data_IF_454167383942
#
_entry.id   IF_454167383942
#
_cell.length_a   1.000
_cell.length_b   1.000
_cell.length_c   1.000
_cell.angle_alpha   90.00
_cell.angle_beta   90.00
_cell.angle_gamma   90.00
#
_symmetry.space_group_name_H-M   'P 1'
#
loop_
_entity.id
_entity.type
_entity.pdbx_description
1 polymer ?
#
# COMPACT_ATOMS: atom_id res chain seq x y z
N UNK A 1 5.22 37.91 3.82
CA UNK A 1 5.01 36.86 3.59
C UNK A 1 3.30 36.18 4.28
N UNK A 2 3.85 36.22 5.68
CA UNK A 2 3.03 36.18 6.85
C UNK A 2 1.67 36.84 6.57
N UNK A 3 2.11 38.07 6.85
CA UNK A 3 0.70 39.16 6.52
C UNK A 3 -0.40 38.78 5.18
N UNK A 4 -0.06 38.12 4.18
CA UNK A 4 -0.17 38.04 2.92
C UNK A 4 -1.17 36.53 3.42
N UNK A 5 -0.93 35.32 4.14
CA UNK A 5 -1.21 34.42 4.30
C UNK A 5 -2.58 34.66 5.06
N UNK A 6 -2.29 35.15 6.13
CA UNK A 6 -3.51 35.91 7.14
C UNK A 6 -4.44 36.59 6.24
N UNK A 7 -4.05 37.20 5.33
CA UNK A 7 -4.81 38.57 4.99
C UNK A 7 -5.86 37.05 3.31
N UNK A 8 -5.00 36.35 3.18
CA UNK A 8 -5.94 35.17 2.44
C UNK A 8 -6.87 34.46 2.84
N UNK A 9 -6.29 33.75 4.11
CA UNK A 9 -7.16 33.05 4.74
C UNK A 9 -8.15 33.72 5.41
N UNK A 10 -8.30 34.57 6.14
CA UNK A 10 -9.28 35.45 6.60
C UNK A 10 -10.68 35.80 5.34
N UNK A 11 -9.92 36.32 4.20
CA UNK A 11 -11.03 36.22 3.20
C UNK A 11 -11.77 35.10 2.20
N UNK A 12 -10.89 33.85 2.71
CA UNK A 12 -11.40 32.77 2.46
C UNK A 12 -12.06 31.84 2.96
N UNK A 13 -11.55 31.76 4.27
CA UNK A 13 -12.32 31.16 5.50
C UNK A 13 -12.71 31.17 6.26
N UNK A 14 -12.68 32.99 6.11
CA UNK A 14 -13.46 33.43 7.76
C UNK A 14 -13.28 33.18 9.00
N UNK A 15 -14.46 32.71 9.95
CA UNK A 15 -13.89 32.49 11.36
C UNK A 15 -13.13 30.95 11.26
N UNK A 16 -13.26 30.00 10.58
CA UNK A 16 -12.19 29.03 10.51
C UNK A 16 -10.71 29.24 9.77
N UNK A 17 -10.50 30.42 9.57
CA UNK A 17 -9.08 30.60 9.51
C UNK A 17 -7.63 30.70 10.59
N UNK A 18 -7.83 31.24 11.77
CA UNK A 18 -6.98 30.63 12.44
C UNK A 18 -6.92 29.47 12.90
N UNK A 19 -8.06 28.32 12.46
CA UNK A 19 -7.68 26.61 12.94
C UNK A 19 -6.58 26.52 11.76
N UNK A 20 -7.07 26.58 10.33
CA UNK A 20 -6.38 26.61 9.05
C UNK A 20 -4.71 26.75 9.35
N UNK A 21 -4.76 28.38 9.74
CA UNK A 21 -3.57 28.98 9.89
C UNK A 21 -2.45 28.35 10.93
N UNK A 22 -3.11 27.94 12.11
CA UNK A 22 -2.48 27.10 12.71
C UNK A 22 -1.69 25.42 12.10
N UNK A 23 -3.38 25.30 11.58
CA UNK A 23 -2.67 23.20 10.81
C UNK A 23 -1.27 23.81 10.24
N UNK A 24 -1.13 24.97 9.33
CA UNK A 24 -0.17 25.19 7.95
C UNK A 24 0.86 25.40 8.53
N UNK A 25 0.68 26.43 10.10
CA UNK A 25 2.43 26.69 10.58
C UNK A 25 2.80 25.55 10.94
N UNK A 26 1.87 24.88 12.28
CA UNK A 26 2.51 23.31 12.83
C UNK A 26 3.02 22.01 11.82
N UNK A 27 2.14 21.94 10.61
CA UNK A 27 2.67 21.06 9.32
C UNK A 27 4.07 21.47 8.97
N UNK A 28 4.21 23.02 8.73
CA UNK A 28 5.32 23.23 8.48
C UNK A 28 6.58 23.07 9.18
N UNK A 29 6.24 23.53 10.35
CA UNK A 29 7.34 23.67 11.85
C UNK A 29 7.74 21.98 11.57
N UNK A 30 6.87 21.45 11.86
CA UNK A 30 7.02 19.83 12.03
C UNK A 30 7.74 19.18 10.67
N UNK A 31 7.56 19.59 9.58
CA UNK A 31 8.71 19.08 8.35
C UNK A 31 9.87 19.59 8.42
N UNK A 32 10.56 20.53 8.96
CA UNK A 32 11.54 21.84 9.21
C UNK A 32 11.81 20.55 10.49
N UNK A 33 11.37 20.46 11.38
CA UNK A 33 12.58 19.74 12.79
C UNK A 33 12.19 18.05 12.37
N UNK A 34 11.83 17.23 11.14
CA UNK A 34 11.97 16.58 11.06
C UNK A 34 13.22 16.12 9.98
N UNK A 35 13.57 17.20 9.31
CA UNK A 35 15.16 16.90 8.69
C UNK A 35 14.98 16.46 7.03
N UNK A 36 13.62 15.68 7.17
CA UNK A 36 13.13 15.50 5.79
C UNK A 36 12.93 15.88 4.69
N UNK A 37 13.38 15.48 3.24
CA UNK A 37 13.44 16.70 2.61
C UNK A 37 11.40 16.37 2.01
N UNK A 38 10.91 17.29 0.86
CA UNK A 38 9.89 16.66 0.54
C UNK A 38 10.29 16.31 -0.70
N UNK A 39 9.85 15.24 -1.50
CA UNK A 39 10.31 15.23 -2.74
C UNK A 39 9.18 14.95 -3.62
N UNK A 40 9.31 15.09 -4.94
CA UNK A 40 7.78 15.40 -5.76
C UNK A 40 7.23 13.88 -6.27
N UNK A 41 8.21 13.12 -5.57
CA UNK A 41 7.27 11.47 -5.34
C UNK A 41 6.93 11.19 -3.95
N UNK A 42 7.26 11.84 -3.27
CA UNK A 42 7.00 11.08 -1.83
C UNK A 42 5.17 10.83 -1.34
N UNK A 43 5.49 10.12 -1.05
CA UNK A 43 3.66 9.81 -0.55
C UNK A 43 3.37 10.42 1.18
N UNK A 44 2.32 10.45 1.75
CA UNK A 44 1.85 10.60 3.24
C UNK A 44 2.74 9.56 3.80
N UNK A 45 2.95 7.98 3.53
CA UNK A 45 4.16 7.10 4.05
C UNK A 45 5.11 7.62 4.32
N UNK A 46 5.92 8.00 3.61
CA UNK A 46 7.65 8.66 3.16
C UNK A 46 7.57 9.45 4.82
N UNK A 47 6.31 10.45 5.45
CA UNK A 47 6.65 11.30 6.54
C UNK A 47 5.22 10.94 7.39
N UNK A 48 5.61 8.95 7.65
CA UNK A 48 4.68 9.18 8.60
C UNK A 48 5.09 9.14 10.15
N UNK A 49 6.34 9.02 10.44
CA UNK A 49 7.49 8.90 11.32
C UNK A 49 7.87 10.65 11.63
N UNK A 50 7.70 11.71 10.65
CA UNK A 50 8.13 13.12 10.85
C UNK A 50 6.45 13.81 10.58
N UNK A 51 6.28 14.35 10.17
CA UNK A 51 5.43 15.51 9.89
C UNK A 51 4.14 15.08 10.03
N UNK A 52 3.52 13.50 9.77
CA UNK A 52 2.62 13.16 9.72
C UNK A 52 2.30 11.89 10.79
N UNK A 53 3.76 11.61 11.93
CA UNK A 53 3.02 11.12 12.61
C UNK A 53 1.90 11.02 13.61
N UNK A 54 1.52 9.87 14.20
CA UNK A 54 -0.29 9.61 15.35
C UNK A 54 -0.38 11.04 15.66
N UNK A 55 0.28 11.46 16.29
CA UNK A 55 0.33 12.64 17.50
C UNK A 55 -0.30 13.76 17.02
N UNK A 56 0.65 14.06 15.96
CA UNK A 56 0.18 15.52 15.00
C UNK A 56 -0.83 14.98 13.83
N UNK A 57 -1.40 14.20 13.24
CA UNK A 57 -2.30 13.74 12.60
C UNK A 57 -3.37 14.11 13.69
N UNK A 58 -3.47 13.65 14.77
CA UNK A 58 -4.32 13.66 15.98
C UNK A 58 -4.71 15.72 15.61
N UNK A 59 -3.71 16.14 15.78
CA UNK A 59 -3.68 17.59 15.77
C UNK A 59 -4.61 18.09 14.99
N UNK A 60 -3.84 17.84 13.21
CA UNK A 60 -4.62 18.44 12.67
C UNK A 60 -6.16 18.24 12.49
N UNK A 61 -6.71 16.78 12.59
CA UNK A 61 -7.79 16.43 12.84
C UNK A 61 -8.58 17.42 14.05
N UNK A 62 -7.93 17.53 14.63
CA UNK A 62 -8.95 18.21 15.66
C UNK A 62 -8.95 19.64 15.31
N UNK A 63 -8.17 20.44 14.93
CA UNK A 63 -7.94 21.91 14.22
C UNK A 63 -9.08 21.69 13.06
N UNK A 64 -9.42 20.80 12.06
CA UNK A 64 -10.56 20.69 11.03
C UNK A 64 -11.48 20.64 11.63
N UNK A 65 -11.57 19.93 12.64
CA UNK A 65 -13.07 19.72 13.35
C UNK A 65 -13.61 21.25 14.12
N UNK A 66 -12.46 21.93 14.34
CA UNK A 66 -12.78 23.20 15.30
C UNK A 66 -13.09 24.20 13.96
N UNK A 67 -12.40 23.86 12.92
CA UNK A 67 -12.56 25.28 12.12
C UNK A 67 -13.71 25.10 11.07
N UNK A 68 -14.45 23.57 10.61
CA UNK A 68 -15.71 23.53 10.32
C UNK A 68 -16.96 24.13 11.26
N UNK A 69 -16.36 23.67 12.45
CA UNK A 69 -17.42 24.07 13.64
C UNK A 69 -17.63 25.37 13.79
N UNK A 70 -16.31 26.20 13.43
CA UNK A 70 -16.65 27.80 13.47
C UNK A 70 -17.26 28.35 12.24
N UNK A 71 -17.68 27.36 11.12
CA UNK A 71 -18.21 28.04 9.82
C UNK A 71 -19.67 27.05 9.52
N UNK A 72 -19.78 26.28 10.75
CA UNK A 72 -21.07 25.28 10.37
C UNK A 72 -22.17 25.81 9.61
N UNK A 73 -22.44 27.14 10.03
CA UNK A 73 -23.74 27.86 9.81
C UNK A 73 -23.45 28.51 8.21
N UNK A 74 -22.28 28.68 7.75
CA UNK A 74 -22.29 28.89 6.25
C UNK A 74 -21.49 28.01 5.61
N UNK A 75 -22.36 27.71 4.40
CA UNK A 75 -22.10 26.35 3.57
C UNK A 75 -21.37 26.86 2.66
N UNK A 76 -20.91 27.78 2.02
CA UNK A 76 -19.56 28.10 1.12
C UNK A 76 -18.38 27.87 1.65
N UNK A 77 -18.34 28.51 3.15
CA UNK A 77 -17.37 28.80 4.16
C UNK A 77 -16.94 27.19 4.58
N UNK A 78 -18.35 26.32 4.61
CA UNK A 78 -17.83 25.08 5.65
C UNK A 78 -17.57 23.95 3.77
N UNK A 79 -17.81 24.19 2.90
CA UNK A 79 -17.14 23.27 1.53
C UNK A 79 -16.41 24.16 1.37
N UNK A 80 -15.47 24.90 1.74
CA UNK A 80 -14.05 25.37 1.69
C UNK A 80 -12.85 24.74 2.02
N UNK A 81 -13.60 24.99 3.55
CA UNK A 81 -12.81 24.11 4.81
C UNK A 81 -12.76 22.32 4.49
N UNK A 82 -14.01 22.19 4.12
CA UNK A 82 -14.05 20.56 4.00
C UNK A 82 -13.23 20.03 2.49
N UNK A 83 -13.05 20.98 1.57
CA UNK A 83 -12.27 20.39 0.31
C UNK A 83 -10.66 20.60 0.70
N UNK A 84 -10.69 21.60 1.81
CA UNK A 84 -9.17 21.89 2.33
C UNK A 84 -8.42 20.77 3.27
N UNK A 85 -9.47 19.82 3.98
CA UNK A 85 -9.29 18.49 4.65
C UNK A 85 -9.01 17.27 3.78
N UNK A 86 -9.17 17.40 2.78
CA UNK A 86 -9.29 15.98 1.80
C UNK A 86 -7.71 15.29 1.81
N UNK A 87 -6.69 16.39 1.49
CA UNK A 87 -5.43 15.50 1.43
C UNK A 87 -4.87 14.84 2.84
N UNK A 88 -5.31 15.31 4.32
CA UNK A 88 -5.49 15.38 5.33
C UNK A 88 -6.15 13.68 5.39
N UNK A 89 -7.51 13.67 4.91
CA UNK A 89 -7.96 12.64 4.93
C UNK A 89 -7.49 11.35 3.80
N UNK A 90 -7.02 11.66 2.89
CA UNK A 90 -6.44 10.63 2.04
C UNK A 90 -5.04 10.06 3.00
N UNK A 91 -3.89 10.97 3.30
CA UNK A 91 -3.06 10.87 3.96
C UNK A 91 -3.48 9.70 5.46
N UNK A 92 -4.44 10.10 5.85
CA UNK A 92 -4.99 9.06 7.15
C UNK A 92 -5.43 7.81 6.45
N UNK A 93 -5.77 7.82 5.35
CA UNK A 93 -6.04 6.42 4.59
C UNK A 93 -4.62 5.97 4.23
N UNK A 94 -3.78 6.30 3.63
CA UNK A 94 -2.58 5.97 3.40
C UNK A 94 -1.75 5.76 4.36
N UNK A 95 -1.65 6.12 5.26
CA UNK A 95 -0.49 5.64 6.49
C UNK A 95 -1.73 4.30 7.60
N UNK A 96 -2.78 4.34 7.24
CA UNK A 96 -3.86 3.09 7.76
C UNK A 96 -3.33 2.11 7.26
N UNK A 97 -3.12 1.86 6.34
CA UNK A 97 -3.08 0.90 5.24
C UNK A 97 -2.06 -0.07 5.49
N UNK A 98 -1.14 0.87 5.82
CA UNK A 98 0.64 0.36 6.46
C UNK A 98 0.71 0.16 7.65
N UNK A 99 0.01 -0.07 8.59
CA UNK A 99 0.08 -0.22 9.46
C UNK A 99 -0.27 -1.26 10.76
N UNK A 100 -0.14 -2.43 10.74
CA UNK A 100 -0.78 -3.56 11.56
C UNK A 100 -1.52 -3.06 12.57
N UNK A 101 -2.65 -4.05 12.58
CA UNK A 101 -3.45 -3.50 14.07
C UNK A 101 -4.39 -2.34 13.83
N UNK A 102 -4.68 -1.64 12.58
CA UNK A 102 -5.08 -0.56 11.85
C UNK A 102 -6.52 -0.55 12.29
N UNK A 103 -7.28 0.13 12.74
CA UNK A 103 -8.70 0.11 12.86
C UNK A 103 -10.04 -0.07 11.43
N UNK A 104 -9.72 -1.51 11.13
CA UNK A 104 -10.36 -1.33 9.59
C UNK A 104 -11.95 -0.77 9.74
N UNK A 105 -12.45 -0.52 10.42
CA UNK A 105 -14.11 -0.03 10.54
C UNK A 105 -13.97 1.51 10.46
N UNK A 106 -12.61 1.81 11.49
CA UNK A 106 -12.52 3.48 11.06
C UNK A 106 -11.90 3.63 9.86
N UNK A 107 -11.20 2.67 9.50
CA UNK A 107 -10.95 3.36 7.78
C UNK A 107 -12.15 3.29 6.94
N UNK A 108 -12.73 2.47 6.85
CA UNK A 108 -14.58 1.80 6.18
C UNK A 108 -14.78 3.59 6.50
N UNK A 109 -15.51 3.72 7.35
CA UNK A 109 -15.90 5.01 7.60
C UNK A 109 -15.50 7.03 7.11
N UNK A 110 -13.72 6.63 7.34
CA UNK A 110 -13.29 7.30 6.37
C UNK A 110 -13.10 7.74 5.35
N UNK A 111 -13.05 6.20 4.07
CA UNK A 111 -13.10 5.95 2.82
C UNK A 111 -14.69 6.39 2.66
N UNK A 112 -15.29 5.96 3.23
CA UNK A 112 -16.64 6.64 2.40
C UNK A 112 -17.15 8.05 3.01
N UNK A 113 -16.46 8.81 3.69
CA UNK A 113 -16.47 10.20 3.94
C UNK A 113 -15.41 10.79 2.52
N UNK A 114 -14.40 9.94 2.62
CA UNK A 114 -13.48 10.95 1.07
C UNK A 114 -14.29 10.76 0.30
N UNK A 115 -14.66 9.60 -0.20
CA UNK A 115 -15.54 9.41 -1.11
C UNK A 115 -16.66 10.03 -1.56
N UNK A 116 -17.44 10.45 -0.50
CA UNK A 116 -18.67 11.45 -0.76
C UNK A 116 -18.21 13.06 -1.11
N UNK A 117 -17.27 13.31 -0.18
CA UNK A 117 -16.33 15.08 -0.44
C UNK A 117 -15.97 15.08 -1.70
N UNK A 118 -15.40 14.14 -2.09
CA UNK A 118 -14.84 14.08 -3.30
C UNK A 118 -15.63 13.95 -5.16
N UNK A 119 -16.82 13.16 -4.49
CA UNK A 119 -17.54 13.72 -5.41
C UNK A 119 -18.18 14.75 -5.33
N UNK A 120 -18.76 15.49 -4.11
CA UNK A 120 -19.70 16.40 -3.45
C UNK A 120 -18.53 17.45 -4.57
N UNK A 121 -17.79 17.77 -4.39
CA UNK A 121 -16.61 19.29 -5.22
C UNK A 121 -16.13 18.64 -6.22
N UNK A 122 -16.68 17.55 -7.04
CA UNK A 122 -15.99 17.10 -8.20
C UNK A 122 -14.51 17.12 -8.65
N UNK A 123 -13.71 16.30 -7.42
CA UNK A 123 -12.29 16.06 -7.48
C UNK A 123 -12.13 15.16 -8.78
N UNK A 124 -11.85 15.39 -9.55
CA UNK A 124 -11.28 14.75 -10.91
C UNK A 124 -10.11 13.97 -10.62
N UNK A 125 -9.40 14.27 -9.80
CA UNK A 125 -8.00 13.34 -9.84
C UNK A 125 -7.18 13.65 -8.30
N UNK A 126 -6.26 12.70 -7.78
CA UNK A 126 -5.74 12.88 -6.81
C UNK A 126 -4.22 13.16 -6.81
N UNK A 127 -3.82 13.00 -8.48
CA UNK A 127 -2.54 13.78 -8.75
C UNK A 127 -2.70 14.19 -10.41
N UNK A 128 -1.44 14.44 -11.03
CA UNK A 128 -1.23 14.60 -11.84
C UNK A 128 -1.46 13.21 -12.93
N UNK A 129 -0.98 12.28 -12.49
CA UNK A 129 -1.33 11.28 -13.86
C UNK A 129 -2.81 10.86 -13.97
N UNK A 130 -3.53 11.88 -13.50
CA UNK A 130 -5.35 11.00 -13.88
C UNK A 130 -5.92 10.13 -13.13
N UNK A 131 -5.42 10.10 -12.01
CA UNK A 131 -5.92 8.88 -10.47
C UNK A 131 -7.39 9.18 -10.34
N UNK A 132 -8.30 9.36 -10.81
CA UNK A 132 -9.57 9.59 -9.89
C UNK A 132 -9.68 9.08 -8.32
N UNK A 133 -10.63 9.71 -7.49
CA UNK A 133 -10.80 9.44 -6.25
C UNK A 133 -11.68 8.05 -6.21
N UNK A 134 -12.49 8.05 -7.22
CA UNK A 134 -13.38 6.82 -6.92
C UNK A 134 -12.49 5.48 -7.60
N UNK A 135 -11.69 5.16 -8.21
CA UNK A 135 -11.00 4.41 -8.37
C UNK A 135 -9.90 3.99 -7.28
N UNK A 136 -9.67 4.79 -6.71
CA UNK A 136 -8.71 4.82 -5.33
C UNK A 136 -9.66 4.21 -4.31
N UNK A 137 -10.69 4.60 -4.12
CA UNK A 137 -12.00 3.95 -2.80
C UNK A 137 -12.20 2.76 -3.49
N UNK A 138 -12.09 2.20 -4.50
CA UNK A 138 -12.70 0.73 -5.23
C UNK A 138 -11.86 0.05 -5.08
N UNK A 139 -10.05 0.48 -4.97
CA UNK A 139 -8.91 -0.47 -4.76
C UNK A 139 -9.28 -0.37 -3.28
N UNK A 140 -8.71 0.50 -2.59
CA UNK A 140 -8.98 0.80 -0.70
C UNK A 140 -9.80 -0.39 -0.50
N UNK A 141 -10.95 -0.23 -0.75
CA UNK A 141 -11.93 -1.44 -0.23
C UNK A 141 -11.63 -2.97 -0.83
N UNK A 142 -11.08 -3.07 -2.03
CA UNK A 142 -11.22 -4.38 -2.26
C UNK A 142 -9.21 -5.11 -1.93
N UNK A 143 -8.64 -3.89 -1.65
CA UNK A 143 -7.03 -4.52 -1.18
C UNK A 143 -6.94 -4.53 0.48
N UNK A 144 -7.23 -2.88 0.75
CA UNK A 144 -6.64 -2.70 1.93
C UNK A 144 -8.00 -3.16 3.31
N UNK A 145 -9.48 -3.53 2.98
CA UNK A 145 -9.95 -3.54 4.00
C UNK A 145 -10.75 -5.11 3.57
N UNK A 146 -9.85 -6.14 3.41
CA UNK A 146 -10.65 -7.38 2.64
C UNK A 146 -11.50 -7.42 4.00
N UNK A 147 -12.88 -8.73 3.97
CA UNK A 147 -13.19 -8.65 4.96
C UNK A 147 -13.31 -10.58 5.52
N UNK A 148 -12.21 -11.32 4.81
CA UNK A 148 -11.88 -12.21 4.91
C UNK A 148 -11.13 -13.24 5.76
N UNK A 149 -11.15 -14.27 5.71
CA UNK A 149 -10.39 -15.45 6.46
C UNK A 149 -8.75 -14.92 6.64
N UNK A 150 -8.38 -14.73 7.64
CA UNK A 150 -7.16 -14.59 8.41
C UNK A 150 -5.96 -15.42 8.09
N UNK A 151 -4.78 -15.15 6.99
CA UNK A 151 -3.92 -16.21 6.93
C UNK A 151 -3.25 -16.75 7.38
N UNK A 152 -3.36 -18.62 7.61
CA UNK A 152 -2.48 -19.14 8.00
C UNK A 152 -0.99 -18.82 8.80
N UNK A 153 -0.37 -18.02 7.75
CA UNK A 153 1.06 -17.62 7.23
C UNK A 153 1.12 -15.75 7.86
N UNK A 154 -0.15 -15.36 8.53
CA UNK A 154 0.14 -14.00 9.07
C UNK A 154 0.91 -14.91 10.68
N UNK A 155 2.45 -13.84 10.39
CA UNK A 155 3.59 -13.41 11.39
C UNK A 155 3.99 -14.97 11.24
N UNK A 156 4.40 -15.71 10.38
CA UNK A 156 5.41 -16.67 9.61
C UNK A 156 6.52 -15.85 9.40
N UNK A 157 7.25 -17.02 10.00
CA UNK A 157 8.91 -16.57 9.78
C UNK A 157 9.49 -17.00 8.38
N UNK A 158 10.06 -16.23 7.70
CA UNK A 158 10.69 -16.26 5.94
C UNK A 158 11.64 -16.29 6.45
N UNK A 159 12.64 -17.45 6.09
CA UNK A 159 14.08 -18.08 5.22
C UNK A 159 14.71 -18.03 3.87
N UNK A 160 15.06 -16.95 3.48
CA UNK A 160 15.47 -16.68 2.56
C UNK A 160 16.47 -17.93 1.96
N UNK A 161 15.81 -18.24 0.61
CA UNK A 161 17.54 -19.15 0.14
C UNK A 161 17.88 -17.88 -0.99
N UNK A 162 17.07 -17.22 -1.35
CA UNK A 162 17.43 -16.32 -2.36
C UNK A 162 16.57 -15.04 -1.84
N UNK A 163 17.77 -13.70 -1.45
CA UNK A 163 17.71 -12.96 -0.52
C UNK A 163 16.94 -11.68 -1.83
N UNK A 164 15.93 -10.87 -1.29
CA UNK A 164 15.30 -9.74 -2.09
C UNK A 164 16.87 -8.49 -2.13
N UNK A 165 16.21 -8.01 -2.89
CA UNK A 165 17.17 -6.47 -3.61
C UNK A 165 17.67 -5.75 -2.20
N UNK A 166 18.52 -5.73 -1.83
CA UNK A 166 19.10 -4.49 -0.37
C UNK A 166 18.22 -3.37 -0.35
N UNK A 167 17.63 -2.86 -1.77
CA UNK A 167 17.23 -1.57 -1.89
C UNK A 167 15.87 -1.27 -1.21
N UNK A 168 15.11 -2.82 -1.19
CA UNK A 168 13.62 -3.19 -1.01
C UNK A 168 13.77 -4.33 0.39
N UNK A 169 14.80 -4.39 1.10
CA UNK A 169 14.82 -5.28 2.59
C UNK A 169 14.43 -4.58 3.79
N UNK A 170 14.18 -3.48 3.56
CA UNK A 170 14.08 -2.70 5.04
C UNK A 170 12.86 -3.50 5.67
N UNK A 171 11.98 -3.92 5.22
CA UNK A 171 10.75 -4.74 5.86
C UNK A 171 10.61 -6.39 5.73
N UNK A 172 11.77 -6.77 4.95
CA UNK A 172 11.67 -8.15 3.94
C UNK A 172 10.92 -9.35 4.52
N UNK A 173 12.00 -9.46 5.69
CA UNK A 173 11.23 -10.44 6.93
C UNK A 173 10.23 -10.79 7.31
N UNK A 174 9.51 -8.88 7.17
CA UNK A 174 7.68 -9.28 7.66
C UNK A 174 6.66 -8.99 6.74
N UNK A 175 7.34 -9.00 5.25
CA UNK A 175 6.48 -8.18 4.52
C UNK A 175 5.76 -9.11 3.94
N UNK A 176 6.28 -10.40 3.53
CA UNK A 176 5.65 -11.52 2.89
C UNK A 176 4.35 -11.85 4.04
N UNK A 177 4.32 -11.05 5.50
CA UNK A 177 3.32 -12.16 6.40
C UNK A 177 2.79 -11.39 7.09
N UNK A 178 2.60 -10.19 7.29
CA UNK A 178 2.14 -8.88 7.79
C UNK A 178 0.93 -8.60 7.71
N UNK A 179 0.40 -9.03 6.82
CA UNK A 179 -1.04 -9.05 6.01
C UNK A 179 -1.23 -6.94 5.68
N UNK A 180 -0.02 -6.76 5.37
CA UNK A 180 -0.37 -5.51 4.96
C UNK A 180 0.04 -5.33 3.26
N UNK A 181 -1.02 -5.20 2.95
CA UNK A 181 -1.17 -5.64 1.23
C UNK A 181 -0.32 -4.06 0.59
N UNK A 182 0.78 -4.42 -0.56
CA UNK A 182 1.30 -2.89 -1.06
C UNK A 182 -0.15 -2.14 -2.00
N UNK A 183 0.29 -1.18 -1.99
CA UNK A 183 0.14 0.15 -2.77
C UNK A 183 0.27 -0.35 -4.24
N UNK A 184 -0.04 0.81 -5.24
CA UNK A 184 0.68 0.97 -6.89
C UNK A 184 1.47 1.34 -7.11
N UNK A 185 2.42 1.45 -5.68
CA UNK A 185 4.17 2.01 -5.40
C UNK A 185 4.72 0.67 -5.25
N UNK A 186 5.77 0.41 -5.88
CA UNK A 186 6.65 -0.11 -5.57
C UNK A 186 7.49 -0.42 -4.39
N UNK A 187 7.61 0.55 -3.72
CA UNK A 187 8.47 1.03 -2.90
C UNK A 187 7.79 0.93 -1.31
N UNK A 188 6.85 0.67 -1.38
CA UNK A 188 5.96 0.12 -0.08
C UNK A 188 5.26 -0.94 0.16
N UNK A 189 5.64 -1.63 1.25
CA UNK A 189 5.32 -2.95 1.17
C UNK A 189 5.67 -4.51 0.41
N UNK A 190 6.42 -4.08 -0.46
CA UNK A 190 6.83 -4.97 -1.80
C UNK A 190 8.67 -5.12 -1.24
N UNK A 191 8.59 -6.54 -2.00
CA UNK A 191 9.96 -7.12 -2.13
C UNK A 191 10.10 -7.09 -3.28
N UNK A 192 11.45 -6.79 -3.61
CA UNK A 192 11.99 -6.88 -5.37
C UNK A 192 13.10 -7.90 -5.38
N UNK A 193 12.89 -8.26 -6.94
CA UNK A 193 14.49 -9.27 -7.31
C UNK A 193 14.46 -8.53 -8.52
N UNK A 194 15.55 -8.54 -9.23
CA UNK A 194 16.25 -7.89 -10.25
C UNK A 194 16.83 -8.90 -11.25
N UNK A 195 16.02 -9.35 -12.16
CA UNK A 195 16.53 -10.10 -13.16
C UNK A 195 16.58 -11.68 -12.72
N UNK A 196 16.67 -12.05 -11.73
CA UNK A 196 17.05 -13.75 -10.99
C UNK A 196 15.94 -13.74 -10.44
N UNK A 197 15.88 -15.30 -10.26
CA UNK A 197 14.61 -15.87 -9.24
C UNK A 197 14.66 -15.56 -7.58
N UNK A 198 13.43 -16.05 -7.26
CA UNK A 198 13.38 -16.18 -5.77
C UNK A 198 13.13 -17.20 -5.21
N UNK A 199 13.50 -17.64 -4.08
CA UNK A 199 13.18 -18.85 -3.38
C UNK A 199 13.28 -18.92 -1.76
N UNK A 200 12.40 -18.93 -1.18
CA UNK A 200 12.39 -18.96 0.34
C UNK A 200 11.24 -19.91 0.75
N UNK A 201 11.46 -19.64 2.14
CA UNK A 201 10.76 -21.04 3.22
C UNK A 201 10.19 -20.18 3.92
N UNK A 202 8.51 -20.58 4.60
CA UNK A 202 7.73 -20.21 5.54
C UNK A 202 7.99 -21.16 6.33
N UNK A 203 8.13 -20.76 7.65
CA UNK A 203 7.81 -21.62 8.72
C UNK A 203 6.73 -21.25 9.77
N UNK A 204 5.15 -22.07 9.37
CA UNK A 204 4.17 -21.36 9.91
C UNK A 204 4.02 -21.64 11.52
N UNK A 205 5.28 -22.24 11.92
CA UNK A 205 5.40 -22.19 13.59
C UNK A 205 5.08 -23.82 13.79
N UNK A 206 3.40 -24.29 13.09
CA UNK A 206 3.13 -25.83 13.23
C UNK A 206 2.50 -26.59 12.53
N UNK A 207 2.42 -28.13 12.66
CA UNK A 207 1.89 -28.18 11.12
C UNK A 207 0.20 -27.26 11.16
N UNK A 208 -0.47 -26.96 10.41
CA UNK A 208 -1.54 -26.58 9.85
C UNK A 208 -2.41 -27.25 8.57
N UNK A 209 -3.59 -27.00 8.68
CA UNK A 209 -4.38 -27.86 7.68
C UNK A 209 -4.75 -26.90 6.58
N UNK A 210 -4.28 -26.65 5.64
CA UNK A 210 -4.68 -25.87 4.35
C UNK A 210 -5.25 -26.55 3.05
N UNK A 211 -5.77 -25.50 2.01
CA UNK A 211 -6.11 -26.17 0.85
C UNK A 211 -5.68 -24.88 -0.16
N UNK A 212 -5.65 -23.63 0.07
CA UNK A 212 -4.78 -22.49 -0.91
C UNK A 212 -3.56 -21.70 -0.42
N UNK A 213 -2.45 -21.84 -1.08
CA UNK A 213 -1.87 -20.64 -1.19
C UNK A 213 -1.80 -19.89 -2.43
N UNK A 214 -2.09 -18.47 -2.14
CA UNK A 214 -1.72 -17.33 -3.12
C UNK A 214 -0.53 -16.52 -2.59
N UNK A 215 0.04 -15.82 -3.81
CA UNK A 215 1.20 -14.62 -3.54
C UNK A 215 0.68 -13.06 -4.54
N UNK A 216 0.51 -12.57 -4.00
CA UNK A 216 0.44 -11.28 -4.70
C UNK A 216 1.67 -10.47 -5.23
N UNK A 217 1.72 -10.32 -6.71
CA UNK A 217 2.80 -9.92 -7.54
C UNK A 217 2.08 -8.32 -8.06
N UNK A 218 3.25 -7.38 -8.28
CA UNK A 218 2.73 -6.15 -8.74
C UNK A 218 2.88 -6.16 -10.53
N UNK A 219 2.35 -5.63 -11.11
CA UNK A 219 2.43 -5.61 -12.91
C UNK A 219 2.64 -3.92 -12.96
N UNK A 220 3.78 -3.15 -13.33
CA UNK A 220 4.14 -2.00 -13.14
C UNK A 220 4.81 -1.75 -14.34
N UNK A 221 4.72 -2.08 -15.82
CA UNK A 221 5.82 -1.32 -16.85
C UNK A 221 6.43 -0.35 -17.06
N UNK A 222 5.69 0.94 -16.32
CA UNK A 222 6.43 1.67 -16.58
C UNK A 222 7.59 1.78 -15.60
N UNK A 223 7.82 1.26 -14.77
CA UNK A 223 8.84 0.92 -13.65
C UNK A 223 9.67 0.00 -13.76
N UNK A 224 9.47 -1.08 -15.00
CA UNK A 224 10.27 -2.25 -15.08
C UNK A 224 9.81 -3.41 -14.15
N UNK A 225 8.63 -3.21 -13.44
CA UNK A 225 8.34 -4.25 -13.33
C UNK A 225 7.23 -5.12 -14.12
N UNK A 226 7.53 -6.20 -13.94
CA UNK A 226 7.37 -7.11 -14.90
C UNK A 226 6.18 -8.31 -13.98
N UNK A 227 5.49 -9.00 -14.42
CA UNK A 227 5.28 -10.21 -13.62
C UNK A 227 6.29 -11.40 -14.14
N UNK A 228 6.27 -12.62 -12.94
CA UNK A 228 7.59 -13.06 -12.96
C UNK A 228 6.71 -14.13 -14.56
N UNK A 229 7.59 -15.14 -14.47
CA UNK A 229 7.44 -16.85 -15.26
C UNK A 229 6.20 -17.34 -15.06
N UNK A 230 6.49 -17.93 -13.48
CA UNK A 230 5.94 -18.65 -13.00
C UNK A 230 6.27 -18.83 -11.47
N UNK A 231 5.19 -19.33 -10.33
CA UNK A 231 5.41 -19.50 -8.77
C UNK A 231 4.84 -21.04 -8.76
N UNK A 232 5.84 -21.69 -7.81
CA UNK A 232 5.54 -23.21 -7.64
C UNK A 232 5.59 -23.02 -5.58
N UNK A 233 4.58 -23.74 -5.52
CA UNK A 233 4.03 -24.08 -4.10
C UNK A 233 5.31 -25.89 -3.96
N UNK A 234 5.54 -25.89 -2.67
CA UNK A 234 5.87 -27.03 -2.22
C UNK A 234 5.75 -26.91 -0.99
N UNK A 235 5.51 -28.45 0.54
CA UNK A 235 5.02 -28.22 1.40
C UNK A 235 5.93 -29.11 2.09
N UNK A 236 6.42 -29.34 3.19
CA UNK A 236 7.28 -30.15 4.27
C UNK A 236 6.32 -30.04 6.09
N UNK A 237 6.75 -31.63 6.31
CA UNK A 237 6.33 -31.21 7.89
C UNK A 237 7.87 -31.42 8.34
N UNK A 238 8.89 -31.50 8.03
CA UNK A 238 9.95 -31.93 8.47
C UNK A 238 10.95 -31.20 8.10
N UNK A 239 11.07 -30.41 7.02
CA UNK A 239 11.92 -28.91 6.25
C UNK A 239 12.97 -29.78 5.40
N UNK A 240 12.82 -31.32 5.37
CA UNK A 240 13.78 -31.39 4.81
C UNK A 240 13.37 -32.39 2.63
N UNK A 241 11.94 -32.59 2.88
CA UNK A 241 11.41 -33.79 2.16
C UNK A 241 10.37 -32.51 1.93
N UNK A 242 9.84 -32.22 0.74
CA UNK A 242 9.35 -31.18 -0.19
C UNK A 242 8.10 -31.74 -1.04
N UNK A 243 7.16 -31.62 -0.52
CA UNK A 243 5.91 -32.07 -2.18
C UNK A 243 5.43 -31.46 -2.62
N UNK A 244 4.96 -31.42 -3.70
CA UNK A 244 4.58 -30.31 -4.42
C UNK A 244 3.01 -29.57 -4.43
N UNK A 245 2.66 -28.71 -3.96
CA UNK A 245 1.52 -28.58 -3.79
C UNK A 245 1.06 -27.61 -4.78
N UNK A 246 0.21 -28.82 -5.58
CA UNK A 246 -0.39 -28.48 -6.82
C UNK A 246 0.60 -28.33 -7.65
N UNK A 247 -0.30 -27.54 -9.31
CA UNK A 247 0.56 -27.54 -10.16
C UNK A 247 1.37 -25.77 -10.16
N UNK A 248 2.48 -25.86 -10.91
CA UNK A 248 3.07 -24.43 -11.34
C UNK A 248 1.98 -23.29 -11.89
N UNK A 249 2.02 -22.47 -10.78
CA UNK A 249 1.09 -21.41 -11.73
C UNK A 249 1.97 -20.13 -12.86
N UNK A 250 1.98 -20.59 -13.64
CA UNK A 250 2.06 -19.49 -15.14
C UNK A 250 1.64 -18.21 -15.19
N UNK A 251 2.27 -16.90 -14.97
CA UNK A 251 1.65 -15.74 -15.28
C UNK A 251 1.93 -15.84 -17.42
N UNK A 252 0.51 -15.33 -17.76
CA UNK A 252 0.86 -14.86 -19.05
C UNK A 252 0.92 -13.49 -19.21
N UNK A 253 1.79 -13.31 -20.55
CA UNK A 253 2.40 -11.98 -20.56
C UNK A 253 1.31 -11.11 -20.97
N UNK A 254 1.89 -9.82 -19.96
CA UNK A 254 1.14 -8.07 -19.79
C UNK A 254 1.51 -7.29 -20.19
N UNK A 255 1.34 -6.63 -22.01
CA UNK A 255 1.73 -5.27 -22.51
C UNK A 255 0.99 -4.03 -22.00
N UNK A 256 0.40 -4.35 -21.07
CA UNK A 256 -0.70 -3.26 -20.17
C UNK A 256 -0.28 -2.49 -19.91
N UNK A 257 -0.14 -1.08 -19.61
CA UNK A 257 0.38 -0.04 -19.06
C UNK A 257 -0.23 0.19 -17.60
N UNK A 258 -1.61 -0.22 -17.38
CA UNK A 258 -2.22 0.09 -16.63
C UNK A 258 -1.39 -0.69 -15.04
N UNK A 259 -1.10 -0.41 -14.08
CA UNK A 259 -0.69 -0.86 -12.98
C UNK A 259 -1.86 -1.82 -12.53
N UNK A 260 -1.29 -3.06 -11.78
CA UNK A 260 -2.47 -4.33 -11.65
C UNK A 260 -1.43 -5.02 -10.49
N UNK A 261 -2.60 -6.10 -9.89
CA UNK A 261 -2.07 -6.92 -9.08
C UNK A 261 -2.52 -7.96 -9.24
N UNK A 262 -1.72 -8.94 -9.71
CA UNK A 262 -1.85 -10.51 -10.07
C UNK A 262 -1.65 -11.38 -9.23
N UNK A 263 -2.42 -12.31 -8.68
CA UNK A 263 -2.28 -13.32 -7.82
C UNK A 263 -1.81 -14.84 -8.38
N UNK A 264 -0.57 -15.17 -8.08
CA UNK A 264 -0.12 -16.32 -8.38
C UNK A 264 -1.00 -17.52 -7.44
N UNK A 265 -2.63 -18.09 -7.71
CA UNK A 265 -2.78 -18.85 -7.07
C UNK A 265 -3.31 -20.32 -7.22
N UNK A 266 -2.57 -21.08 -6.13
CA UNK A 266 -2.68 -22.44 -6.34
C UNK A 266 -3.95 -23.48 -5.05
N UNK A 267 -4.84 -24.12 -5.81
CA UNK A 267 -5.72 -24.29 -4.46
C UNK A 267 -6.21 -26.14 -4.60
N UNK A 268 -6.35 -26.55 -3.81
CA UNK A 268 -6.66 -28.04 -4.04
C UNK A 268 -7.63 -28.39 -3.66
N UNK A 269 -8.38 -29.69 -4.10
CA UNK A 269 -9.98 -30.17 -3.58
C UNK A 269 -9.99 -30.68 -2.71
N UNK A 270 -8.95 -30.89 -1.87
CA UNK A 270 -8.67 -31.69 -0.16
C UNK A 270 -7.24 -30.88 0.44
N UNK A 271 -7.40 -30.32 1.78
CA UNK A 271 -6.68 -29.48 2.63
C UNK A 271 -5.40 -30.82 2.90
N UNK A 272 -4.22 -30.77 2.79
CA UNK A 272 -2.74 -30.62 3.24
C UNK A 272 -2.59 -30.34 4.17
N UNK A 273 -1.60 -31.11 5.43
CA UNK A 273 -1.18 -31.02 6.19
C UNK A 273 0.46 -30.53 6.60
N UNK A 274 0.83 -29.59 6.84
CA UNK A 274 2.36 -29.02 6.47
C UNK A 274 2.58 -28.07 7.25
N UNK A 275 4.26 -28.13 7.82
CA UNK A 275 4.74 -26.98 8.56
C UNK A 275 5.75 -25.81 7.54
N UNK A 276 6.40 -26.53 6.86
CA UNK A 276 6.89 -25.55 5.93
C UNK A 276 6.21 -25.37 4.56
N UNK A 277 6.07 -24.27 4.08
CA UNK A 277 6.01 -23.79 2.63
C UNK A 277 7.40 -22.99 2.16
N UNK A 278 7.49 -23.64 0.78
CA UNK A 278 8.78 -23.55 -0.26
C UNK A 278 7.95 -23.03 -0.63
N UNK A 279 8.51 -21.19 -1.40
CA UNK A 279 7.81 -20.67 -2.63
C UNK A 279 9.04 -20.42 -3.67
N UNK A 280 8.92 -20.57 -4.64
CA UNK A 280 9.66 -20.84 -5.73
C UNK A 280 9.26 -20.14 -7.06
N UNK A 281 9.94 -18.56 -7.46
CA UNK A 281 9.40 -17.93 -8.32
C UNK A 281 10.46 -17.86 -8.83
N UNK A 282 10.03 -17.83 -10.80
CA UNK A 282 11.11 -17.94 -12.39
C UNK A 282 10.91 -16.25 -12.18
N UNK A 283 11.71 -15.59 -12.81
CA UNK A 283 11.81 -14.95 -13.15
C UNK A 283 11.80 -14.69 -14.55
N UNK A 284 11.40 -13.77 -15.36
CA UNK A 284 11.48 -13.72 -16.99
C UNK A 284 13.23 -13.32 -17.33
N UNK A 285 13.84 -13.05 -16.06
CA UNK A 285 14.98 -12.46 -16.56
C UNK A 285 15.72 -11.52 -17.43
N UNK A 286 14.82 -11.08 -18.25
CA UNK A 286 15.46 -9.48 -19.47
C UNK A 286 14.01 -9.39 -19.45
N UNK A 287 14.21 -7.55 -19.85
CA UNK A 287 12.96 -7.16 -20.19
C UNK A 287 12.87 -7.52 -21.71
N UNK A 288 12.04 -7.91 -21.71
CA UNK A 288 11.16 -8.91 -23.43
C UNK A 288 11.79 -7.47 -24.60
N UNK A 289 11.55 -8.15 -25.75
CA UNK A 289 11.87 -7.31 -27.07
C UNK A 289 10.82 -6.27 -27.49
N UNK A 290 9.43 -6.23 -26.29
CA UNK A 290 8.56 -5.70 -26.88
C UNK A 290 8.50 -3.84 -25.91
N UNK A 291 9.29 -4.46 -24.80
CA UNK A 291 9.52 -3.38 -23.72
C UNK A 291 10.60 -2.27 -23.94
N UNK A 292 10.75 -1.03 -23.54
CA UNK A 292 11.49 -0.29 -23.74
C UNK A 292 12.94 -0.31 -23.10
N UNK A 293 12.64 -0.87 -22.34
CA UNK A 293 14.05 -1.91 -21.22
C UNK A 293 14.71 -2.80 -21.88
N UNK A 294 14.14 -3.29 -23.34
CA UNK A 294 14.85 -4.31 -23.63
C UNK A 294 16.21 -4.68 -23.49
N UNK A 295 16.31 -5.82 -22.94
CA UNK A 295 18.06 -6.62 -22.61
C UNK A 295 18.15 -6.43 -21.00
N UNK A 296 17.56 -5.37 -20.56
CA UNK A 296 17.92 -5.07 -19.08
C UNK A 296 17.17 -5.92 -18.80
N UNK A 297 17.95 -6.14 -17.07
CA UNK A 297 17.52 -6.86 -16.09
C UNK A 297 15.62 -6.58 -15.75
N UNK A 298 14.79 -7.93 -15.65
CA UNK A 298 13.34 -7.09 -15.22
C UNK A 298 13.41 -7.22 -13.61
N UNK A 299 12.78 -6.29 -12.84
CA UNK A 299 11.98 -6.59 -12.10
C UNK A 299 10.91 -7.32 -11.76
N UNK A 300 10.68 -8.04 -11.02
CA UNK A 300 9.44 -9.19 -9.96
C UNK A 300 9.46 -7.98 -8.96
N UNK A 301 8.35 -7.56 -8.35
CA UNK A 301 7.94 -7.60 -6.92
C UNK A 301 6.75 -8.49 -6.32
N UNK A 302 6.88 -8.77 -5.48
CA UNK A 302 5.71 -9.58 -4.85
C UNK A 302 5.84 -9.36 -3.19
N UNK A 303 3.97 -9.38 -2.55
CA UNK A 303 3.47 -9.11 -1.83
C UNK A 303 3.30 -10.33 -0.53
N UNK A 304 2.43 -9.97 0.38
CA UNK A 304 1.60 -11.53 1.08
C UNK A 304 1.71 -12.75 0.19
N UNK A 305 1.93 -13.88 1.39
CA UNK A 305 1.98 -15.15 0.97
C UNK A 305 0.84 -15.69 1.93
N UNK A 306 -0.30 -15.84 1.53
CA UNK A 306 -1.65 -15.81 1.92
C UNK A 306 -1.69 -17.49 1.72
N UNK A 307 -2.33 -18.23 3.12
CA UNK A 307 -2.28 -19.01 2.60
C UNK A 307 -3.75 -19.68 3.94
N UNK A 308 -4.70 -20.74 3.05
CA UNK A 308 -5.96 -20.75 3.80
C UNK A 308 -6.66 -22.09 3.68
#
# INVERSE_FOLDING_TARGET
ADSLMHTFMDGYYGDAAPYLYQYQKIMQGALLASGQPLWIYDSPISHKKGMLNPHLMKVYDELFDKAEKAVENDKTLLERVQLSRLPLQYSQLEIARTEAGSDKQKSRELLELFEQRTAQFDVKSLNERNNPPADYCVLYRKRFLPQNEKSLAAGAKVEWISKPEVKYQTIADEALTDELYGGTTYVESWVGWEGRDAEFILDLGEEKSFSRIETDFLHQLGAWVLLPKSVTYSVSSDKENFAPFGDTFDFAEDRDMQVKFVSGKVELNSSVKARYIKVQVKTIGLCPSWHYGVGYPAWFFMDEVAVY
#
